data_IF_260818763987
#
_entry.id   IF_260818763987
#
_cell.length_a   1.000
_cell.length_b   1.000
_cell.length_c   1.000
_cell.angle_alpha   90.00
_cell.angle_beta   90.00
_cell.angle_gamma   90.00
#
_symmetry.space_group_name_H-M   'P 1'
#
loop_
_entity.id
_entity.type
_entity.pdbx_description
1 polymer ?
#
# COMPACT_ATOMS: atom_id res chain seq x y z
N UNK A 1 -31.19 27.25 -15.42
CA UNK A 1 -29.43 27.28 -14.40
C UNK A 1 -29.10 26.42 -14.91
N UNK A 2 -28.04 26.49 -15.58
CA UNK A 2 -27.20 25.72 -16.00
C UNK A 2 -26.11 25.58 -15.15
N UNK A 3 -25.59 24.52 -14.25
CA UNK A 3 -24.14 23.69 -13.44
C UNK A 3 -23.16 23.35 -14.63
N UNK A 4 -22.31 24.07 -15.44
CA UNK A 4 -21.06 23.74 -15.59
C UNK A 4 -20.41 22.82 -15.40
N UNK A 5 -20.79 21.64 -15.44
CA UNK A 5 -20.05 20.52 -14.77
C UNK A 5 -18.13 20.84 -15.39
N UNK A 6 -17.75 21.65 -14.03
CA UNK A 6 -16.02 20.95 -14.19
C UNK A 6 -15.50 20.13 -14.09
N UNK A 7 -14.95 19.82 -15.40
CA UNK A 7 -14.09 18.21 -15.47
C UNK A 7 -12.82 18.81 -14.98
N UNK A 8 -13.01 18.38 -13.48
CA UNK A 8 -12.09 18.43 -12.98
C UNK A 8 -10.54 17.64 -13.33
N UNK A 9 -10.00 18.25 -13.37
CA UNK A 9 -8.15 16.91 -13.87
C UNK A 9 -7.83 16.21 -13.18
N UNK A 10 -8.59 15.27 -13.90
CA UNK A 10 -8.00 13.60 -13.20
C UNK A 10 -6.17 13.15 -13.02
N UNK A 11 -5.81 13.44 -12.08
CA UNK A 11 -4.32 13.54 -11.57
C UNK A 11 -3.97 11.85 -12.16
N UNK A 12 -3.75 11.19 -13.77
CA UNK A 12 -3.39 9.96 -13.90
C UNK A 12 -2.17 9.20 -12.59
N UNK A 13 -3.07 8.31 -12.47
CA UNK A 13 -2.24 7.45 -11.18
C UNK A 13 -0.67 7.56 -11.31
N UNK A 14 -0.61 7.28 -12.56
CA UNK A 14 0.72 6.52 -12.72
C UNK A 14 1.89 7.48 -12.89
N UNK A 15 1.54 8.92 -13.44
CA UNK A 15 2.28 10.26 -13.59
C UNK A 15 3.09 10.15 -12.07
N UNK A 16 2.75 9.78 -10.96
CA UNK A 16 2.96 10.33 -9.43
C UNK A 16 4.52 10.07 -9.06
N UNK A 17 4.68 10.66 -8.26
CA UNK A 17 6.29 10.07 -7.25
C UNK A 17 6.03 8.92 -6.80
N UNK A 18 4.93 8.43 -5.97
CA UNK A 18 4.27 7.48 -5.33
C UNK A 18 4.11 6.40 -6.68
N UNK A 19 3.58 6.33 -7.39
CA UNK A 19 3.74 5.66 -8.52
C UNK A 19 4.97 4.86 -9.16
N UNK A 20 5.77 6.12 -9.09
CA UNK A 20 6.83 5.62 -9.65
C UNK A 20 7.72 4.98 -8.55
N UNK A 21 7.42 5.60 -7.39
CA UNK A 21 8.28 4.77 -5.97
C UNK A 21 7.77 3.25 -6.32
N UNK A 22 6.27 2.96 -6.50
CA UNK A 22 5.65 1.59 -6.18
C UNK A 22 6.27 0.59 -7.39
N UNK A 23 6.29 1.26 -8.75
CA UNK A 23 6.94 1.07 -9.64
C UNK A 23 8.45 0.71 -9.43
N UNK A 24 9.34 1.08 -8.84
CA UNK A 24 10.74 1.05 -8.60
C UNK A 24 10.64 -0.11 -7.66
N UNK A 25 9.95 -0.18 -7.07
CA UNK A 25 9.40 -1.44 -5.83
C UNK A 25 8.98 -2.83 -6.43
N UNK A 26 8.40 -2.84 -7.54
CA UNK A 26 7.90 -3.88 -8.36
C UNK A 26 8.96 -4.92 -9.07
N UNK A 27 9.69 -3.82 -9.71
CA UNK A 27 10.78 -3.96 -10.45
C UNK A 27 12.14 -4.62 -9.48
N UNK A 28 11.74 -4.10 -8.47
CA UNK A 28 12.95 -4.26 -7.55
C UNK A 28 12.72 -5.74 -6.77
N UNK A 29 11.41 -6.09 -6.25
CA UNK A 29 10.87 -7.37 -5.86
C UNK A 29 11.21 -8.53 -7.35
N UNK A 30 10.92 -8.39 -8.42
CA UNK A 30 10.88 -8.59 -9.62
C UNK A 30 12.65 -9.20 -9.67
N UNK A 31 13.48 -8.77 -9.38
CA UNK A 31 15.06 -8.68 -9.52
C UNK A 31 15.49 -8.17 -10.79
N UNK A 32 14.45 -7.01 -11.21
CA UNK A 32 14.70 -6.85 -12.65
C UNK A 32 15.66 -4.59 -11.75
N UNK A 33 15.78 -4.74 -10.99
CA UNK A 33 16.15 -3.50 -10.13
C UNK A 33 16.85 -3.74 -8.46
N UNK A 34 17.64 -2.84 -8.46
CA UNK A 34 17.53 -2.55 -7.35
C UNK A 34 16.88 -2.58 -6.07
N UNK A 35 16.62 -3.24 -5.52
CA UNK A 35 15.58 -3.16 -4.29
C UNK A 35 15.58 -2.28 -3.20
N UNK A 36 14.64 -1.21 -3.32
CA UNK A 36 14.19 -0.25 -2.29
C UNK A 36 14.66 -0.84 -1.03
N UNK A 37 15.46 -0.18 0.13
CA UNK A 37 15.51 -0.60 1.30
C UNK A 37 15.24 0.91 2.30
N UNK A 38 15.13 0.04 3.24
CA UNK A 38 14.76 1.77 4.49
C UNK A 38 15.58 1.02 5.67
N UNK A 39 16.40 1.80 6.24
CA UNK A 39 17.32 1.22 7.59
C UNK A 39 16.00 1.66 8.36
N UNK A 40 15.40 0.30 9.39
CA UNK A 40 14.23 0.57 9.96
C UNK A 40 14.97 1.02 11.32
N UNK A 41 16.26 1.23 11.63
CA UNK A 41 16.98 1.63 13.12
C UNK A 41 16.59 3.60 13.20
N UNK A 42 17.44 3.53 11.87
CA UNK A 42 17.12 5.11 11.13
C UNK A 42 15.63 5.75 11.74
N UNK A 43 14.31 4.94 11.80
CA UNK A 43 12.77 5.43 11.83
C UNK A 43 12.39 4.96 13.32
N UNK A 44 13.31 4.46 13.96
CA UNK A 44 12.58 3.84 15.18
C UNK A 44 12.75 2.23 15.39
N UNK A 45 12.57 1.63 14.45
CA UNK A 45 11.84 0.35 14.54
C UNK A 45 13.00 -0.59 14.76
N UNK A 46 13.18 -1.81 15.44
CA UNK A 46 13.34 -2.97 15.35
C UNK A 46 12.59 -4.54 14.51
N UNK A 47 13.07 -4.80 13.67
CA UNK A 47 12.26 -5.76 12.60
C UNK A 47 12.71 -6.72 13.58
N UNK A 48 11.50 -8.25 12.58
CA UNK A 48 12.21 -9.51 13.11
C UNK A 48 13.70 -9.84 12.07
N UNK A 49 14.06 -11.02 12.47
CA UNK A 49 15.09 -11.55 12.29
C UNK A 49 15.08 -11.78 10.82
N UNK A 50 16.00 -11.38 9.55
CA UNK A 50 15.59 -11.50 8.29
C UNK A 50 14.44 -10.59 7.46
N UNK A 51 13.23 -9.83 8.45
CA UNK A 51 12.78 -8.94 7.96
C UNK A 51 13.32 -7.88 7.61
N UNK A 52 12.65 -7.62 6.13
CA UNK A 52 13.17 -6.27 5.42
C UNK A 52 12.01 -5.08 5.13
N UNK A 53 12.80 -4.01 5.66
CA UNK A 53 11.79 -2.75 5.38
C UNK A 53 12.06 -2.40 4.04
N UNK A 54 10.95 -2.16 3.14
CA UNK A 54 11.27 -1.86 1.63
C UNK A 54 11.11 -0.38 1.44
N UNK A 55 9.44 0.66 2.24
CA UNK A 55 9.42 1.80 2.38
C UNK A 55 8.39 2.12 3.48
N UNK A 56 8.53 3.38 3.59
CA UNK A 56 7.79 4.03 4.46
C UNK A 56 6.47 4.99 3.74
N UNK A 57 5.31 4.56 3.98
CA UNK A 57 4.26 5.12 3.01
C UNK A 57 3.10 5.98 4.14
N UNK A 58 2.95 7.04 3.55
CA UNK A 58 2.32 7.59 4.62
C UNK A 58 0.29 7.47 3.93
N UNK A 59 -0.53 6.79 4.99
CA UNK A 59 -1.86 6.41 4.43
C UNK A 59 -3.00 6.70 5.28
N UNK A 60 -3.76 7.22 4.83
CA UNK A 60 -5.28 7.28 6.15
C UNK A 60 -5.60 5.86 6.01
N UNK A 61 -5.75 5.42 7.60
CA UNK A 61 -6.41 4.35 7.45
C UNK A 61 -7.56 4.34 8.56
N UNK A 62 -8.15 3.73 7.83
CA UNK A 62 -9.76 3.89 8.65
C UNK A 62 -9.85 1.82 8.85
N UNK A 63 -10.78 1.69 10.16
CA UNK A 63 -11.09 0.13 9.79
C UNK A 63 -12.79 0.12 9.98
N UNK A 64 -12.95 -1.07 9.33
CA UNK A 64 -14.72 -1.34 9.44
C UNK A 64 -15.14 -1.21 10.60
N UNK A 65 -16.39 -0.99 11.74
CA UNK A 65 -16.83 -1.29 13.02
C UNK A 65 -18.50 -0.93 12.80
N UNK A 66 -18.94 -2.12 13.20
CA UNK A 66 -20.19 -1.96 13.02
C UNK A 66 -20.73 -2.20 11.41
N UNK A 67 -21.83 -1.06 11.06
CA UNK A 67 -22.44 -0.91 9.57
C UNK A 67 -21.08 0.09 9.09
N UNK A 68 -20.34 0.77 9.51
CA UNK A 68 -19.50 1.79 8.63
C UNK A 68 -17.89 1.65 8.97
N UNK A 69 -17.55 2.68 7.90
CA UNK A 69 -15.69 2.80 8.24
C UNK A 69 -15.76 3.71 9.60
N UNK A 70 -14.58 4.02 10.29
CA UNK A 70 -14.35 4.59 11.42
C UNK A 70 -13.69 6.24 10.77
N UNK A 71 -13.38 6.96 11.54
CA UNK A 71 -13.59 8.07 11.11
C UNK A 71 -11.65 7.80 10.44
N UNK A 72 -11.16 8.77 9.46
CA UNK A 72 -9.67 7.93 8.54
C UNK A 72 -8.66 8.91 9.64
N UNK A 73 -7.84 8.24 10.30
CA UNK A 73 -6.41 8.97 10.68
C UNK A 73 -5.32 8.43 9.67
N UNK A 74 -4.59 10.08 9.57
CA UNK A 74 -3.17 9.44 8.63
C UNK A 74 -2.03 8.96 9.72
N UNK A 75 -1.46 7.92 9.10
CA UNK A 75 -0.24 7.11 9.36
C UNK A 75 0.74 6.95 8.64
N UNK A 76 1.71 6.65 9.64
CA UNK A 76 2.90 6.09 8.72
C UNK A 76 2.76 4.88 8.85
N UNK A 77 3.12 3.72 7.30
CA UNK A 77 2.88 2.49 7.21
C UNK A 77 4.62 2.09 6.83
N UNK A 78 4.92 1.33 7.69
CA UNK A 78 6.64 0.90 7.38
C UNK A 78 5.80 -0.51 6.61
N UNK A 79 6.28 -0.78 5.18
CA UNK A 79 5.97 -1.90 4.06
C UNK A 79 7.10 -2.62 4.39
N UNK A 80 7.08 -3.64 4.46
CA UNK A 80 8.20 -5.19 4.75
C UNK A 80 7.83 -6.09 4.08
N UNK A 81 8.68 -6.98 3.94
CA UNK A 81 8.44 -8.53 3.30
C UNK A 81 7.70 -9.54 4.13
N UNK A 82 7.20 -9.08 5.60
CA UNK A 82 6.53 -9.86 6.54
C UNK A 82 5.27 -9.30 7.07
N UNK A 83 5.22 -8.30 6.97
CA UNK A 83 3.89 -7.65 7.14
C UNK A 83 4.14 -5.85 7.15
N UNK A 84 2.86 -5.04 7.18
CA UNK A 84 2.75 -3.74 7.38
C UNK A 84 3.13 -3.18 8.63
N UNK A 85 3.88 -2.25 9.18
CA UNK A 85 4.00 -1.74 10.37
C UNK A 85 3.08 -0.56 10.45
N UNK A 86 1.76 -0.01 10.59
CA UNK A 86 0.90 0.51 10.99
C UNK A 86 1.27 1.61 12.33
N UNK A 87 2.14 2.80 11.70
CA UNK A 87 1.99 3.49 13.13
C UNK A 87 0.65 4.54 13.26
N UNK A 88 0.22 4.56 15.14
CA UNK A 88 -1.46 4.40 15.29
C UNK A 88 -0.93 6.46 15.69
N UNK A 89 -1.97 7.01 16.40
CA UNK A 89 -1.86 8.61 16.45
C UNK A 89 -1.06 8.84 17.73
N UNK A 90 -1.87 7.81 18.85
CA UNK A 90 -1.18 8.15 19.85
C UNK A 90 0.19 7.50 20.13
N UNK A 91 0.81 7.01 19.35
CA UNK A 91 2.44 6.11 19.60
C UNK A 91 2.63 4.54 19.55
N UNK A 92 1.10 4.04 19.44
CA UNK A 92 1.09 2.98 19.24
C UNK A 92 1.53 2.40 17.82
N UNK A 93 2.23 0.97 17.86
CA UNK A 93 2.26 0.70 16.77
C UNK A 93 1.48 -0.59 16.73
N UNK A 94 0.76 -0.76 14.83
CA UNK A 94 0.05 -2.32 14.79
C UNK A 94 0.60 -2.88 14.15
N UNK A 95 0.96 -4.69 13.93
CA UNK A 95 1.38 -5.04 12.85
C UNK A 95 0.47 -6.03 12.24
N UNK A 96 0.91 -5.74 10.64
CA UNK A 96 -0.51 -6.39 9.95
C UNK A 96 0.37 -7.65 9.13
N UNK A 97 -0.04 -8.19 9.38
CA UNK A 97 0.81 -9.51 8.50
C UNK A 97 0.25 -10.34 7.24
N UNK A 98 1.11 -10.64 6.47
CA UNK A 98 0.44 -10.75 4.88
C UNK A 98 0.32 -12.28 5.57
N UNK A 99 0.56 -12.90 6.02
CA UNK A 99 0.28 -14.82 6.46
C UNK A 99 -0.52 -14.36 7.32
N UNK A 100 -1.45 -13.58 7.50
CA UNK A 100 -2.50 -13.40 8.34
C UNK A 100 -3.54 -12.99 7.73
N UNK A 101 -3.02 -12.49 6.50
CA UNK A 101 -4.78 -11.81 5.28
C UNK A 101 -5.67 -13.38 5.00
N UNK A 102 -6.84 -13.02 4.79
CA UNK A 102 -7.78 -13.68 4.62
C UNK A 102 -8.67 -13.35 3.30
N UNK A 103 -8.31 -11.93 3.67
CA UNK A 103 -8.37 -10.99 2.23
C UNK A 103 -7.62 -9.91 1.56
N UNK A 104 -7.43 -9.89 0.02
CA UNK A 104 -6.53 -8.57 0.24
C UNK A 104 -7.29 -7.98 -0.83
N UNK A 105 -7.66 -6.45 -1.04
CA UNK A 105 -8.77 -5.50 -2.16
C UNK A 105 -7.31 -4.35 -2.45
N UNK A 106 -6.63 -4.73 -3.51
CA UNK A 106 -6.01 -3.24 -4.00
C UNK A 106 -6.72 -2.64 -5.15
N UNK A 107 -6.88 -1.41 -5.08
CA UNK A 107 -7.96 -0.40 -6.07
C UNK A 107 -6.93 0.46 -6.46
N UNK A 108 -5.61 0.94 -7.16
CA UNK A 108 -4.98 1.80 -7.57
C UNK A 108 -5.54 3.01 -8.36
N UNK A 109 -7.03 2.50 -9.19
CA UNK A 109 -7.32 3.30 -9.39
C UNK A 109 -8.22 4.57 -8.43
N UNK A 110 -8.34 3.97 -7.34
CA UNK A 110 -8.95 4.61 -6.23
C UNK A 110 -8.10 4.96 -5.33
N UNK A 111 -6.81 4.88 -5.05
CA UNK A 111 -5.58 4.52 -4.60
C UNK A 111 -6.13 4.29 -3.13
N UNK A 112 -6.12 3.15 -3.10
CA UNK A 112 -6.83 2.34 -1.57
C UNK A 112 -6.57 0.75 -1.96
N UNK A 113 -6.28 0.48 -0.46
CA UNK A 113 -6.01 -1.18 -0.22
C UNK A 113 -7.18 -1.79 0.73
N UNK A 114 -7.73 -2.59 1.25
CA UNK A 114 -8.55 -3.11 1.87
C UNK A 114 -7.79 -4.69 2.52
N UNK A 115 -7.56 -4.56 3.65
CA UNK A 115 -6.71 -5.58 4.42
C UNK A 115 -7.92 -6.44 5.13
N UNK A 116 -8.15 -7.46 4.96
CA UNK A 116 -8.78 -8.63 5.99
C UNK A 116 -8.57 -9.41 6.75
N UNK A 117 -8.67 -9.34 8.38
CA UNK A 117 -7.58 -10.19 8.47
C UNK A 117 -8.05 -11.36 9.53
N UNK A 118 -9.73 -11.39 9.24
CA UNK A 118 -10.42 -12.52 9.44
C UNK A 118 -10.76 -12.33 11.14
N UNK A 119 -10.54 -10.91 11.79
CA UNK A 119 -10.75 -10.68 13.00
C UNK A 119 -12.22 -10.20 12.76
N UNK A 120 -12.69 -9.58 12.05
CA UNK A 120 -13.84 -8.79 11.80
C UNK A 120 -13.86 -7.25 11.61
N UNK A 121 -12.46 -7.06 11.74
CA UNK A 121 -12.20 -6.04 11.31
C UNK A 121 -11.42 -4.98 10.17
N UNK A 122 -11.75 -5.49 8.84
CA UNK A 122 -11.16 -5.37 7.96
C UNK A 122 -10.06 -3.37 7.97
N UNK A 123 -8.96 -3.44 7.14
CA UNK A 123 -8.21 -1.96 7.18
C UNK A 123 -8.58 -1.57 6.31
N UNK A 124 -8.45 -0.42 6.09
CA UNK A 124 -8.82 0.52 4.91
C UNK A 124 -7.85 1.36 4.82
N UNK A 125 -6.70 1.65 3.68
CA UNK A 125 -5.90 2.08 3.56
C UNK A 125 -5.64 3.05 2.21
N UNK A 126 -5.59 4.18 2.41
CA UNK A 126 -6.09 5.37 1.16
C UNK A 126 -5.15 6.22 1.41
N UNK A 127 -5.02 6.93 -0.14
CA UNK A 127 -3.67 7.51 -0.70
C UNK A 127 -2.96 7.38 -1.37
N UNK A 128 -1.75 8.24 -2.26
CA UNK A 128 -0.98 7.71 -3.30
C UNK A 128 -0.21 6.65 -2.83
N UNK A 129 0.49 6.93 -1.93
CA UNK A 129 1.91 5.75 -0.91
C UNK A 129 1.18 4.17 -0.98
N UNK A 130 0.04 4.68 -0.57
CA UNK A 130 -0.73 2.69 -0.88
C UNK A 130 -0.41 1.71 -2.08
N UNK A 131 -0.01 2.46 -3.09
CA UNK A 131 0.48 1.86 -4.18
C UNK A 131 1.74 0.92 -4.30
N UNK A 132 2.79 1.22 -3.10
CA UNK A 132 3.43 0.28 -2.94
C UNK A 132 2.97 -0.57 -1.71
N UNK A 133 1.72 -0.82 -0.81
CA UNK A 133 1.32 -1.34 0.06
C UNK A 133 0.86 -2.37 -1.09
N UNK A 134 0.18 -1.99 -2.11
CA UNK A 134 -0.30 -3.39 -3.34
C UNK A 134 0.66 -3.83 -4.01
N UNK A 135 1.77 -3.54 -4.40
CA UNK A 135 2.85 -4.37 -4.55
C UNK A 135 3.23 -4.90 -4.07
N UNK A 136 3.96 -4.78 -2.77
CA UNK A 136 4.32 -5.62 -1.81
C UNK A 136 3.30 -7.08 -1.87
N UNK A 137 2.03 -6.63 -1.04
CA UNK A 137 0.94 -7.22 -0.75
C UNK A 137 1.09 -8.25 -1.88
N UNK A 138 0.78 -7.88 -3.17
CA UNK A 138 0.47 -8.76 -4.35
C UNK A 138 1.35 -9.73 -4.70
N UNK A 139 3.16 -9.31 -4.22
CA UNK A 139 3.83 -9.97 -3.98
C UNK A 139 4.19 -11.32 -3.54
N UNK A 140 4.15 -10.98 -2.17
CA UNK A 140 3.62 -11.86 -1.09
C UNK A 140 2.52 -12.65 -1.28
N UNK A 141 1.57 -12.32 -1.82
CA UNK A 141 0.45 -13.13 -1.24
C UNK A 141 0.03 -13.94 -2.49
N UNK A 142 0.54 -13.43 -3.80
CA UNK A 142 0.58 -14.06 -5.17
C UNK A 142 1.36 -14.57 -5.82
N UNK A 143 2.51 -13.93 -5.14
CA UNK A 143 4.33 -14.18 -5.94
C UNK A 143 4.65 -13.22 -6.93
N UNK A 144 5.62 -13.34 -6.89
CA UNK A 144 6.31 -12.62 -7.86
C UNK A 144 5.56 -12.22 -9.27
N UNK A 145 5.46 -13.18 -9.82
CA UNK A 145 4.75 -13.50 -11.01
C UNK A 145 3.96 -12.68 -11.67
N UNK A 146 2.72 -12.86 -10.39
CA UNK A 146 1.51 -12.07 -10.11
C UNK A 146 1.74 -10.45 -10.29
N UNK A 147 2.82 -10.03 -10.19
CA UNK A 147 3.40 -8.31 -10.38
C UNK A 147 2.97 -8.00 -11.99
N UNK A 148 3.26 -9.01 -12.99
CA UNK A 148 2.94 -8.13 -13.99
C UNK A 148 1.26 -8.91 -14.50
N UNK A 149 0.41 -9.92 -13.94
CA UNK A 149 -0.71 -10.39 -14.16
C UNK A 149 -1.61 -9.27 -13.58
N UNK A 150 -1.38 -9.23 -12.08
CA UNK A 150 -2.80 -9.04 -11.07
C UNK A 150 -3.18 -7.57 -11.79
N UNK A 151 -4.44 -7.66 -11.96
CA UNK A 151 -5.32 -6.69 -12.42
C UNK A 151 -5.23 -5.20 -11.66
N UNK A 152 -5.52 -5.25 -10.69
CA UNK A 152 -5.43 -3.88 -9.66
C UNK A 152 -3.95 -2.99 -9.80
N UNK A 153 -2.78 -3.78 -10.51
CA UNK A 153 -1.37 -3.22 -10.98
C UNK A 153 -1.46 -2.42 -12.44
N UNK A 154 -2.39 -3.02 -12.95
CA UNK A 154 -2.29 -1.81 -14.26
C UNK A 154 -1.86 -1.28 -14.48
N UNK A 155 -2.52 0.26 -13.35
CA UNK A 155 -2.05 1.62 -13.87
C UNK A 155 -0.81 1.98 -13.22
N UNK A 156 0.01 1.13 -12.61
CA UNK A 156 1.65 0.91 -12.71
C UNK A 156 2.31 -0.01 -14.19
N UNK A 157 1.57 -0.63 -14.88
CA UNK A 157 2.41 -0.76 -15.99
C UNK A 157 3.00 0.26 -17.22
N UNK A 158 1.03 1.37 -17.45
CA UNK A 158 1.45 1.81 -18.66
C UNK A 158 2.86 2.69 -18.41
N UNK A 159 3.41 2.55 -19.94
CA UNK A 159 4.57 3.59 -20.15
C UNK A 159 4.05 4.78 -21.02
N UNK A 160 4.12 6.34 -20.25
CA UNK A 160 4.06 6.91 -20.27
C UNK A 160 5.14 7.21 -21.37
N UNK A 161 4.50 6.72 -22.97
CA UNK A 161 5.74 6.92 -23.94
C UNK A 161 5.91 8.48 -24.15
#
# INVERSE_FOLDING_TARGET
MAWRRVRKPSPQPARTPAAHQARALALGLAGLAPLPSVDPMAIGLVLEPEETAYQVAVAWVSHRAGDGWSQPSQSRVVVTDRRLMVGMPLGGLSSLWWGSLVGFHPDLARSSVILDLGDGYPRWLSGPDVASVAVVGVARLYGVTALAEHAALEPLRDRAG
#
